data_IF_878227529637
#
_entry.id   IF_878227529637
#
_cell.length_a   1.000
_cell.length_b   1.000
_cell.length_c   1.000
_cell.angle_alpha   90.00
_cell.angle_beta   90.00
_cell.angle_gamma   90.00
#
_symmetry.space_group_name_H-M   'P 1'
#
loop_
_entity.id
_entity.type
_entity.pdbx_description
1 polymer ?
#
# COMPACT_ATOMS: atom_id res chain seq x y z
N UNK A 1 -16.20 -16.08 2.77
CA UNK A 1 -14.68 -15.38 1.49
C UNK A 1 -14.30 -16.95 0.82
N UNK A 2 -14.73 -16.66 -0.69
CA UNK A 2 -13.66 -17.28 -1.52
C UNK A 2 -12.17 -16.67 -1.58
N UNK A 3 -11.55 -17.77 -2.28
CA UNK A 3 -10.22 -16.81 -3.04
C UNK A 3 -10.53 -16.10 -4.15
N UNK A 4 -11.83 -16.30 -5.00
CA UNK A 4 -12.01 -15.87 -6.06
C UNK A 4 -12.19 -14.10 -5.28
N UNK A 5 -12.88 -13.88 -4.58
CA UNK A 5 -13.79 -12.25 -3.87
C UNK A 5 -12.27 -11.87 -3.63
N UNK A 6 -11.33 -12.30 -3.15
CA UNK A 6 -10.19 -11.68 -2.26
C UNK A 6 -9.33 -11.32 -3.55
N UNK A 7 -9.20 -11.98 -4.64
CA UNK A 7 -8.07 -11.94 -5.53
C UNK A 7 -8.73 -10.66 -6.53
N UNK A 8 -10.02 -10.82 -6.28
CA UNK A 8 -10.73 -9.54 -7.11
C UNK A 8 -10.71 -8.03 -5.96
N UNK A 9 -10.60 -8.73 -5.01
CA UNK A 9 -10.62 -6.42 -4.24
C UNK A 9 -9.14 -6.52 -4.22
N UNK A 10 -7.81 -7.25 -3.64
CA UNK A 10 -6.70 -6.81 -4.16
C UNK A 10 -6.56 -6.42 -5.64
N UNK A 11 -6.90 -6.51 -6.83
CA UNK A 11 -7.01 -6.32 -7.76
C UNK A 11 -7.02 -5.22 -8.14
N UNK A 12 -8.41 -4.79 -7.50
CA UNK A 12 -9.27 -3.42 -7.27
C UNK A 12 -8.09 -2.45 -6.63
N UNK A 13 -7.57 -2.55 -5.65
CA UNK A 13 -5.77 -1.85 -4.79
C UNK A 13 -4.90 -1.74 -5.86
N UNK A 14 -4.94 -2.57 -6.46
CA UNK A 14 -3.16 -2.51 -7.24
C UNK A 14 -3.94 -1.53 -8.83
N UNK A 15 -4.96 -1.44 -8.86
CA UNK A 15 -5.97 -0.20 -10.22
C UNK A 15 -5.62 1.25 -9.37
N UNK A 16 -5.49 1.66 -8.13
CA UNK A 16 -5.67 2.82 -7.47
C UNK A 16 -4.50 4.29 -8.06
N UNK A 17 -3.21 3.31 -8.23
CA UNK A 17 -2.38 4.09 -8.85
C UNK A 17 -1.68 3.06 -9.51
N UNK A 18 -0.63 3.95 -10.45
CA UNK A 18 0.47 3.36 -11.46
C UNK A 18 1.58 2.39 -10.69
N UNK A 19 1.86 2.71 -9.93
CA UNK A 19 2.86 2.06 -9.09
C UNK A 19 2.95 1.99 -7.76
N UNK A 20 2.92 0.65 -7.15
CA UNK A 20 2.68 0.60 -5.54
C UNK A 20 4.02 0.51 -4.84
N UNK A 21 4.73 1.09 -3.62
CA UNK A 21 5.83 1.39 -3.69
C UNK A 21 6.13 0.26 -2.54
N UNK A 22 6.99 -0.74 -2.31
CA UNK A 22 7.25 -1.88 -1.29
C UNK A 22 8.14 -0.71 -0.50
N UNK A 23 8.02 -0.85 0.82
CA UNK A 23 8.87 -0.13 1.52
C UNK A 23 9.03 -0.94 2.48
N UNK A 24 10.34 -1.05 3.13
CA UNK A 24 11.16 -1.73 4.16
C UNK A 24 11.04 -0.79 5.56
N UNK A 25 10.64 -0.52 6.51
CA UNK A 25 10.41 0.50 8.07
C UNK A 25 11.29 -0.83 9.10
N UNK A 26 12.57 -0.08 9.13
CA UNK A 26 13.00 -0.80 10.01
C UNK A 26 12.87 0.09 11.68
N UNK A 27 12.44 1.49 11.71
CA UNK A 27 11.71 2.16 12.91
C UNK A 27 10.19 2.15 12.65
N UNK A 28 9.85 1.80 13.39
CA UNK A 28 8.00 2.38 13.18
C UNK A 28 7.45 3.77 13.60
N UNK A 29 8.59 4.43 14.45
CA UNK A 29 8.20 6.20 13.84
C UNK A 29 8.17 6.44 12.84
N UNK A 30 8.51 6.35 11.76
CA UNK A 30 8.76 6.48 10.71
C UNK A 30 7.39 5.96 9.69
N UNK A 31 6.56 4.96 10.07
CA UNK A 31 5.70 4.39 9.66
C UNK A 31 4.77 5.21 8.99
N UNK A 32 3.96 5.93 10.22
CA UNK A 32 2.86 6.55 9.91
C UNK A 32 2.71 8.41 9.00
N UNK A 33 4.33 9.04 9.16
CA UNK A 33 4.27 10.09 8.63
C UNK A 33 4.53 9.79 7.08
N UNK A 34 5.34 8.72 6.78
CA UNK A 34 6.15 8.43 5.32
C UNK A 34 4.85 8.35 4.57
N UNK A 35 3.62 7.39 5.52
CA UNK A 35 2.80 6.80 4.48
C UNK A 35 1.46 7.91 4.27
N UNK A 36 1.54 9.10 5.20
CA UNK A 36 0.92 10.17 4.88
C UNK A 36 1.21 11.39 3.65
N UNK A 37 2.68 11.17 4.18
CA UNK A 37 3.50 12.25 2.60
C UNK A 37 3.14 11.31 1.55
N UNK A 38 3.12 9.91 1.32
CA UNK A 38 3.15 9.30 -0.03
C UNK A 38 1.69 9.10 -0.64
N UNK A 39 0.77 9.02 0.52
CA UNK A 39 -0.60 9.45 -0.07
C UNK A 39 -1.04 10.79 -0.03
N UNK A 40 -0.56 11.84 0.25
CA UNK A 40 -0.51 13.35 -0.35
C UNK A 40 0.22 13.36 -1.52
N UNK A 41 0.90 12.70 -1.92
CA UNK A 41 2.11 12.57 -3.09
C UNK A 41 0.72 12.18 -4.04
N UNK A 42 0.03 11.31 -4.00
CA UNK A 42 -0.74 10.56 -4.66
C UNK A 42 -1.04 8.82 -4.72
N UNK A 43 -0.05 8.70 -4.10
CA UNK A 43 0.14 7.13 -3.96
C UNK A 43 -0.41 5.94 -2.75
N UNK A 44 -1.81 5.72 -2.98
CA UNK A 44 -2.69 5.45 -1.68
C UNK A 44 -3.23 4.51 -1.37
N UNK A 45 -2.20 3.48 -2.20
CA UNK A 45 -1.98 1.93 -1.78
C UNK A 45 -0.32 1.79 -1.97
N UNK A 46 0.12 1.06 -0.55
CA UNK A 46 1.73 0.35 0.08
C UNK A 46 2.02 -0.31 0.31
N UNK A 47 2.73 -1.45 0.14
CA UNK A 47 3.17 -2.56 0.45
C UNK A 47 4.53 -2.59 1.59
N UNK A 48 4.18 -3.09 2.65
CA UNK A 48 5.54 -3.31 3.90
C UNK A 48 5.57 -4.74 3.59
N UNK A 49 6.89 -4.46 3.62
CA UNK A 49 7.93 -5.55 4.18
C UNK A 49 8.64 -5.39 5.56
N UNK A 50 8.76 -6.25 6.02
CA UNK A 50 9.70 -6.92 7.43
C UNK A 50 11.11 -7.08 7.23
#
# INVERSE_FOLDING_TARGET
>A
MTPALQSHATQALCRMAPVIPVLVIDDPAHAEPLARALVAGGLPVLEVTL
#
